data_IF_634637192150
#
_entry.id   IF_634637192150
#
_cell.length_a   1.000
_cell.length_b   1.000
_cell.length_c   1.000
_cell.angle_alpha   90.00
_cell.angle_beta   90.00
_cell.angle_gamma   90.00
#
_symmetry.space_group_name_H-M   'P 1'
#
loop_
_entity.id
_entity.type
_entity.pdbx_description
1 polymer ?
#
# COMPACT_ATOMS: atom_id res chain seq x y z
N UNK A 1 9.25 8.62 -18.93
CA UNK A 1 8.07 7.72 -18.02
C UNK A 1 8.48 6.22 -18.09
N UNK A 2 9.15 6.08 -17.01
CA UNK A 2 9.60 4.65 -17.37
C UNK A 2 8.67 3.43 -16.78
N UNK A 3 7.78 2.94 -17.88
CA UNK A 3 6.75 1.78 -17.58
C UNK A 3 7.55 0.73 -17.27
N UNK A 4 7.22 0.12 -15.56
CA UNK A 4 7.82 -1.21 -14.64
C UNK A 4 7.96 -2.14 -15.93
N UNK A 5 9.04 -2.60 -15.74
CA UNK A 5 9.33 -4.01 -17.02
C UNK A 5 8.57 -5.18 -16.68
N UNK A 6 7.67 -5.58 -15.62
CA UNK A 6 6.52 -6.47 -15.53
C UNK A 6 5.27 -6.45 -16.48
N UNK A 7 5.00 -5.44 -17.53
CA UNK A 7 4.08 -5.37 -17.69
C UNK A 7 3.91 -6.43 -19.15
N UNK A 8 5.04 -6.85 -19.33
CA UNK A 8 4.90 -8.49 -20.52
C UNK A 8 5.01 -9.32 -19.64
N UNK A 9 4.23 -10.22 -18.88
CA UNK A 9 4.55 -11.41 -19.29
C UNK A 9 3.98 -12.58 -17.72
N UNK A 10 4.53 -12.04 -16.44
CA UNK A 10 3.85 -12.35 -15.78
C UNK A 10 3.32 -11.68 -14.63
N UNK A 11 1.13 -11.67 -14.48
CA UNK A 11 0.58 -10.93 -14.07
C UNK A 11 0.70 -10.75 -12.81
N UNK A 12 1.64 -9.60 -12.21
CA UNK A 12 1.38 -9.35 -10.99
C UNK A 12 -0.14 -8.40 -10.34
N UNK A 13 0.06 -8.81 -8.94
CA UNK A 13 -1.21 -8.05 -8.80
C UNK A 13 -2.53 -7.18 -8.81
N UNK A 14 -3.47 -7.19 -9.12
CA UNK A 14 -4.14 -5.64 -10.02
C UNK A 14 -4.30 -4.79 -9.14
N UNK A 15 -4.75 -3.84 -9.06
CA UNK A 15 -4.85 -2.48 -8.31
C UNK A 15 -5.80 -2.93 -7.54
N UNK A 16 -6.99 -3.66 -7.73
CA UNK A 16 -8.01 -4.34 -7.40
C UNK A 16 -7.71 -5.20 -6.31
N UNK A 17 -6.69 -6.57 -6.46
CA UNK A 17 -6.23 -7.10 -5.62
C UNK A 17 -5.49 -6.27 -4.17
N UNK A 18 -4.83 -5.25 -5.07
CA UNK A 18 -4.25 -4.73 -3.79
C UNK A 18 -5.30 -3.39 -2.88
N UNK A 19 -5.89 -2.97 -3.45
CA UNK A 19 -7.05 -2.45 -3.04
C UNK A 19 -7.51 -3.25 -2.04
N UNK A 20 -8.17 -4.80 -2.40
CA UNK A 20 -8.97 -5.53 -1.63
C UNK A 20 -8.03 -5.61 -0.24
N UNK A 21 -6.88 -6.04 -0.10
CA UNK A 21 -5.83 -6.22 0.82
C UNK A 21 -5.71 -5.02 1.87
N UNK A 22 -5.55 -3.70 1.26
CA UNK A 22 -5.12 -2.70 1.82
C UNK A 22 -6.50 -2.43 3.04
N UNK A 23 -7.95 -2.32 2.15
CA UNK A 23 -9.28 -2.02 3.25
C UNK A 23 -9.12 -3.38 3.84
N UNK A 24 -8.95 -4.64 3.58
CA UNK A 24 -9.18 -5.80 4.58
C UNK A 24 -8.07 -5.44 5.66
N UNK A 25 -7.14 -4.95 5.37
CA UNK A 25 -6.04 -4.66 6.77
C UNK A 25 -6.56 -3.79 7.51
N UNK A 26 -7.05 -2.57 6.92
CA UNK A 26 -7.45 -1.65 7.62
C UNK A 26 -8.92 -1.57 8.86
N UNK A 27 -10.39 -2.71 7.79
CA UNK A 27 -11.16 -2.91 8.47
C UNK A 27 -10.17 -4.00 9.74
N UNK A 28 -9.73 -5.05 9.42
CA UNK A 28 -9.65 -6.05 10.17
C UNK A 28 -8.56 -5.43 11.76
N UNK A 29 -7.65 -4.28 11.33
CA UNK A 29 -7.08 -3.55 12.68
C UNK A 29 -8.26 -2.39 13.12
N UNK A 30 -9.40 -1.87 12.70
CA UNK A 30 -10.32 -1.17 13.12
C UNK A 30 -9.42 0.38 13.45
N UNK A 31 -10.53 1.06 13.71
CA UNK A 31 -10.23 2.54 13.56
C UNK A 31 -9.03 2.84 14.76
N UNK A 32 -8.06 4.16 14.64
CA UNK A 32 -7.12 4.53 15.30
C UNK A 32 -5.88 3.42 15.17
N UNK A 33 -5.99 2.25 14.39
CA UNK A 33 -4.80 0.87 14.66
C UNK A 33 -3.95 1.50 13.14
N UNK A 34 -3.30 0.91 12.97
CA UNK A 34 -2.07 1.16 11.78
C UNK A 34 -1.35 0.32 11.29
N UNK A 35 -1.19 0.08 10.07
CA UNK A 35 -0.50 -0.91 9.38
C UNK A 35 0.81 -0.56 8.27
N UNK A 36 1.84 -1.15 8.30
CA UNK A 36 2.71 -0.83 7.05
C UNK A 36 2.68 -1.41 5.80
N UNK A 37 3.01 -0.39 4.85
CA UNK A 37 2.59 -1.06 2.97
C UNK A 37 3.55 -2.69 2.76
N UNK A 38 4.11 -2.87 3.34
CA UNK A 38 5.08 -4.18 3.10
C UNK A 38 4.40 -5.31 3.39
N UNK A 39 3.51 -4.87 4.69
CA UNK A 39 2.38 -6.19 5.41
C UNK A 39 1.21 -6.78 4.06
N UNK A 40 0.83 -5.42 3.18
CA UNK A 40 -0.12 -5.85 2.36
C UNK A 40 0.46 -6.35 1.18
N UNK A 41 2.05 -6.13 0.86
CA UNK A 41 2.30 -6.43 -0.25
C UNK A 41 2.93 -7.94 0.17
N UNK A 42 3.53 -8.68 1.00
CA UNK A 42 3.95 -9.71 1.58
C UNK A 42 2.24 -10.47 1.20
N UNK A 43 1.56 -10.27 1.34
CA UNK A 43 0.22 -11.06 1.43
C UNK A 43 -0.29 -11.44 0.09
N UNK A 44 0.68 -10.33 -1.19
CA UNK A 44 0.19 -10.49 -2.52
C UNK A 44 1.46 -11.21 -3.49
N UNK A 45 2.22 -11.29 -2.64
CA UNK A 45 3.51 -11.75 -3.38
C UNK A 45 4.93 -12.37 -2.09
N UNK A 46 5.15 -13.36 -2.93
CA UNK A 46 6.76 -13.93 -2.14
C UNK A 46 7.96 -12.51 -2.01
N UNK A 47 7.89 -12.18 -3.68
CA UNK A 47 8.46 -11.03 -4.05
C UNK A 47 7.90 -9.84 -3.95
N UNK A 48 8.03 -9.47 -2.75
CA UNK A 48 6.96 -8.45 -2.31
C UNK A 48 7.93 -6.77 -2.53
N UNK A 49 9.07 -6.95 -2.75
CA UNK A 49 9.80 -5.46 -2.94
C UNK A 49 9.43 -4.70 -3.91
N UNK A 50 8.85 -5.06 -5.46
CA UNK A 50 9.21 -4.79 -6.65
C UNK A 50 7.41 -4.00 -6.41
N UNK A 51 6.29 -4.97 -5.75
CA UNK A 51 4.75 -4.06 -5.45
C UNK A 51 4.61 -2.74 -4.80
N UNK A 52 6.03 -2.50 -3.95
CA UNK A 52 6.25 -1.35 -3.22
C UNK A 52 5.64 0.27 -3.58
N UNK A 53 5.88 0.34 -4.98
CA UNK A 53 5.59 1.49 -5.84
C UNK A 53 3.91 1.45 -5.67
N UNK A 54 3.51 0.51 -6.32
CA UNK A 54 2.09 0.25 -6.57
C UNK A 54 1.10 0.43 -5.45
N UNK A 55 1.52 -0.59 -4.29
CA UNK A 55 0.92 -1.14 -2.97
C UNK A 55 0.60 0.65 -2.54
N UNK A 56 1.95 1.64 -2.53
CA UNK A 56 1.45 3.16 -2.49
C UNK A 56 0.60 4.08 -3.02
N UNK A 57 0.89 4.11 -4.47
CA UNK A 57 0.37 4.33 -5.25
C UNK A 57 -1.25 3.98 -4.96
N UNK A 58 -1.88 2.79 -5.03
CA UNK A 58 -3.20 2.14 -4.81
C UNK A 58 -3.70 3.05 -3.11
N UNK A 59 -2.41 2.63 -2.51
CA UNK A 59 -2.89 3.74 -1.30
C UNK A 59 -3.36 4.99 -0.86
N UNK A 60 -3.01 5.93 -2.22
CA UNK A 60 -3.07 6.93 -2.14
C UNK A 60 -4.23 7.54 -2.79
N UNK A 61 -4.90 6.23 -3.39
CA UNK A 61 -6.25 6.19 -3.78
C UNK A 61 -7.32 6.33 -3.08
N UNK A 62 -7.21 5.44 -2.17
CA UNK A 62 -8.26 4.67 -1.19
C UNK A 62 -8.36 5.90 -0.15
N UNK A 63 -9.62 5.83 0.74
CA UNK A 63 -9.38 6.42 2.05
C UNK A 63 -9.01 6.27 2.93
N UNK A 64 -7.79 5.41 2.91
CA UNK A 64 -6.58 5.42 4.17
C UNK A 64 -5.82 6.86 4.46
N UNK A 65 -5.31 6.70 5.69
CA UNK A 65 -4.74 7.45 6.36
C UNK A 65 -3.06 7.23 6.19
N UNK A 66 -2.01 7.71 5.37
CA UNK A 66 -1.00 7.70 5.16
C UNK A 66 -0.28 8.66 6.59
N UNK A 67 0.72 8.27 7.34
CA UNK A 67 1.42 8.77 8.67
C UNK A 67 3.10 8.25 8.67
N UNK A 68 3.79 9.46 8.69
CA UNK A 68 4.63 9.17 9.08
C UNK A 68 5.47 9.64 10.45
N UNK A 69 6.19 9.38 11.30
CA UNK A 69 6.28 9.93 12.77
C UNK A 69 5.25 10.84 13.28
N UNK A 70 3.97 10.12 12.99
CA UNK A 70 2.66 10.46 13.70
C UNK A 70 2.10 12.02 12.80
N UNK A 71 2.89 12.33 11.69
CA UNK A 71 2.35 13.13 10.84
C UNK A 71 1.29 12.28 10.04
N UNK A 72 0.93 13.34 9.10
CA UNK A 72 -0.11 12.89 7.78
C UNK A 72 1.19 13.28 6.69
N UNK A 73 1.27 12.19 5.87
CA UNK A 73 2.36 12.28 4.44
C UNK A 73 1.55 11.94 3.60
N UNK A 74 1.66 12.05 2.19
CA UNK A 74 1.49 11.51 0.92
C UNK A 74 2.20 10.35 0.99
N UNK A 75 1.53 9.09 0.89
CA UNK A 75 2.25 7.31 0.51
C UNK A 75 2.99 7.58 -0.75
N UNK A 76 2.67 8.25 -1.66
CA UNK A 76 3.52 7.82 -2.65
C UNK A 76 4.92 9.02 -2.91
N UNK A 77 5.00 9.96 -2.15
CA UNK A 77 6.09 10.81 -2.44
C UNK A 77 7.09 10.60 -0.95
N UNK A 78 6.28 9.96 0.22
CA UNK A 78 7.02 9.75 1.88
C UNK A 78 8.23 9.00 1.35
N UNK A 79 9.23 9.09 1.91
CA UNK A 79 10.51 8.55 2.25
C UNK A 79 10.83 7.81 2.89
N UNK A 80 10.69 6.52 3.06
CA UNK A 80 11.12 5.38 4.01
C UNK A 80 9.74 5.18 4.77
N UNK A 81 9.80 4.43 5.98
CA UNK A 81 8.69 3.93 6.64
C UNK A 81 7.82 4.80 6.82
N UNK A 82 6.32 4.42 6.47
CA UNK A 82 4.57 4.96 6.62
C UNK A 82 3.89 3.71 7.48
N UNK A 83 2.83 4.51 8.21
CA UNK A 83 1.63 3.83 8.12
C UNK A 83 0.95 4.30 7.94
N UNK A 84 -0.54 3.41 7.76
CA UNK A 84 -1.96 3.60 6.92
C UNK A 84 -2.80 3.26 7.91
N UNK A 85 -4.00 3.14 7.59
CA UNK A 85 -4.84 2.80 8.65
C UNK A 85 -6.07 3.66 8.10
N UNK A 86 -7.43 3.40 8.96
CA UNK A 86 -8.90 4.29 8.70
C UNK A 86 -8.38 5.90 9.11
N UNK A 87 -9.36 6.64 8.30
CA UNK A 87 -8.94 7.75 8.54
C UNK A 87 -9.88 7.74 10.04
N UNK A 88 -9.57 8.71 11.36
CA UNK A 88 -9.83 9.00 12.48
C UNK A 88 -10.99 9.53 12.33
#
# INVERSE_FOLDING_TARGET
>A
MGVSPWKDGVLGPSDAEIADVLLDLAHQRGSGKTFCPSEAARRLAADWRPLMPDVRRVAADLSLRATQKGKPVDPVIAKGPIRLGLPA
#
